data_IF_922379958158
#
_entry.id   IF_922379958158
#
_cell.length_a   1.000
_cell.length_b   1.000
_cell.length_c   1.000
_cell.angle_alpha   90.00
_cell.angle_beta   90.00
_cell.angle_gamma   90.00
#
_symmetry.space_group_name_H-M   'P 1'
#
loop_
_entity.id
_entity.type
_entity.pdbx_description
1 polymer ?
#
# COMPACT_ATOMS: atom_id res chain seq x y z
N UNK A 1 21.62 2.29 1.78
CA UNK A 1 20.13 1.10 0.92
C UNK A 1 20.51 -0.06 0.87
N UNK A 2 21.48 -0.91 0.52
CA UNK A 2 21.33 -2.31 0.32
C UNK A 2 21.02 -3.06 1.45
N UNK A 3 21.49 -2.76 2.25
CA UNK A 3 21.24 -3.81 3.96
C UNK A 3 19.56 -4.05 4.07
N UNK A 4 18.40 -3.11 3.34
CA UNK A 4 17.46 -2.99 3.78
C UNK A 4 15.87 -2.99 2.93
N UNK A 5 16.67 -3.49 1.78
CA UNK A 5 16.17 -3.97 0.70
C UNK A 5 15.33 -4.98 0.91
N UNK A 6 15.51 -6.14 1.22
CA UNK A 6 14.46 -7.17 1.06
C UNK A 6 13.45 -7.25 2.39
N UNK A 7 14.20 -6.47 3.48
CA UNK A 7 13.05 -6.18 4.26
C UNK A 7 11.95 -4.94 3.87
N UNK A 8 12.34 -4.50 3.33
CA UNK A 8 11.43 -3.32 2.14
C UNK A 8 10.77 -3.88 1.36
N UNK A 9 10.96 -4.74 0.73
CA UNK A 9 10.57 -5.78 -0.01
C UNK A 9 8.96 -6.55 0.72
N UNK A 10 9.63 -7.24 1.59
CA UNK A 10 8.86 -7.94 2.31
C UNK A 10 7.46 -6.98 2.94
N UNK A 11 7.62 -5.70 3.09
CA UNK A 11 6.42 -4.84 3.99
C UNK A 11 5.75 -4.33 2.62
N UNK A 12 6.48 -4.26 1.59
CA UNK A 12 5.37 -3.66 0.62
C UNK A 12 4.44 -4.92 -0.10
N UNK A 13 5.29 -5.75 -0.14
CA UNK A 13 4.47 -6.80 -1.08
C UNK A 13 3.71 -7.90 -0.06
N UNK A 14 4.00 -7.82 1.57
CA UNK A 14 3.01 -8.84 2.22
C UNK A 14 2.01 -7.63 2.32
N UNK A 15 2.35 -6.59 2.55
CA UNK A 15 1.20 -5.07 3.20
C UNK A 15 0.34 -4.84 1.57
N UNK A 16 0.75 -5.11 0.51
CA UNK A 16 0.11 -4.67 -0.57
C UNK A 16 -0.91 -6.22 -0.47
N UNK A 17 -0.39 -7.24 -0.26
CA UNK A 17 -2.08 -8.48 -0.43
C UNK A 17 -2.40 -8.69 0.55
N UNK A 18 -2.16 -7.96 1.86
CA UNK A 18 -3.12 -8.07 3.04
C UNK A 18 -3.90 -7.31 3.12
N UNK A 19 -3.50 -5.80 2.49
CA UNK A 19 -4.82 -4.55 2.24
C UNK A 19 -5.56 -4.26 1.38
N UNK A 20 -5.23 -5.20 -0.37
CA UNK A 20 -5.64 -5.30 -1.41
C UNK A 20 -7.16 -5.60 -1.16
N UNK A 21 -7.40 -6.90 -0.58
CA UNK A 21 -8.70 -7.16 -0.59
C UNK A 21 -9.79 -6.25 -0.52
N UNK A 22 -9.42 -5.50 0.68
CA UNK A 22 -10.11 -4.46 1.19
C UNK A 22 -11.14 -3.40 0.29
N UNK A 23 -10.18 -3.35 -1.43
CA UNK A 23 -10.86 -2.59 -2.17
C UNK A 23 -11.55 -3.20 -2.89
N UNK A 24 -12.04 -4.37 -2.58
CA UNK A 24 -13.09 -4.76 -3.66
C UNK A 24 -14.40 -5.12 -3.06
N UNK A 25 -14.83 -4.55 -2.20
CA UNK A 25 -16.35 -3.37 -1.52
C UNK A 25 -16.27 -2.46 -2.63
N UNK A 26 -15.25 -2.06 -2.87
CA UNK A 26 -15.46 -1.00 -4.16
C UNK A 26 -16.55 -1.27 -5.50
N UNK A 27 -16.14 -2.69 -5.97
CA UNK A 27 -16.67 -3.32 -6.66
C UNK A 27 -17.44 -4.34 -6.87
N UNK A 28 -18.98 -4.38 -6.23
CA UNK A 28 -19.61 -5.73 -6.25
C UNK A 28 -20.35 -6.54 -7.18
N UNK A 29 -20.05 -7.09 -7.29
CA UNK A 29 -19.85 -8.40 -8.20
C UNK A 29 -21.57 -8.39 -9.32
N UNK A 30 -22.23 -7.89 -8.40
CA UNK A 30 -23.59 -7.12 -9.49
C UNK A 30 -23.06 -6.70 -10.24
N UNK A 31 -22.16 -5.55 -10.62
CA UNK A 31 -22.18 -4.93 -11.34
C UNK A 31 -20.59 -5.08 -12.40
N UNK A 32 -19.93 -5.55 -12.06
CA UNK A 32 -18.55 -6.10 -12.53
C UNK A 32 -18.24 -7.77 -12.53
N UNK A 33 -17.76 -8.49 -13.72
CA UNK A 33 -17.88 -9.89 -14.14
C UNK A 33 -16.81 -10.14 -13.05
N UNK A 34 -16.84 -11.76 -12.64
CA UNK A 34 -15.92 -12.79 -12.00
C UNK A 34 -14.73 -13.07 -12.56
N UNK A 35 -14.27 -12.54 -13.34
CA UNK A 35 -13.24 -12.65 -14.36
C UNK A 35 -12.06 -11.46 -12.80
N UNK A 36 -12.75 -9.99 -12.85
CA UNK A 36 -12.48 -9.06 -12.53
C UNK A 36 -12.24 -9.46 -11.10
N UNK A 37 -12.63 -10.24 -10.35
CA UNK A 37 -11.97 -10.67 -8.68
C UNK A 37 -11.55 -12.03 -8.93
N UNK A 38 -11.16 -12.91 -9.87
CA UNK A 38 -9.96 -13.81 -10.07
C UNK A 38 -8.55 -12.79 -10.57
N UNK A 39 -8.56 -12.58 -11.18
CA UNK A 39 -7.47 -11.30 -11.62
C UNK A 39 -6.97 -10.66 -10.35
N UNK A 40 -7.71 -10.17 -9.62
CA UNK A 40 -7.45 -8.66 -8.18
C UNK A 40 -7.14 -10.21 -6.94
N UNK A 41 -7.85 -11.14 -6.94
CA UNK A 41 -7.12 -12.24 -5.62
C UNK A 41 -5.99 -13.23 -6.28
N UNK A 42 -5.71 -13.71 -7.69
CA UNK A 42 -4.59 -13.61 -8.22
C UNK A 42 -3.63 -13.35 -8.16
N UNK A 43 -3.81 -12.02 -8.48
CA UNK A 43 -2.70 -11.35 -8.10
C UNK A 43 -1.99 -10.88 -6.61
N UNK A 44 -2.85 -10.98 -5.60
CA UNK A 44 -2.33 -10.76 -4.51
C UNK A 44 -2.15 -11.96 -3.92
N UNK A 45 -2.23 -13.30 -4.72
CA UNK A 45 -1.69 -14.43 -4.05
C UNK A 45 -0.50 -14.81 -4.89
N UNK A 46 0.09 -14.10 -6.14
CA UNK A 46 1.27 -14.14 -6.69
C UNK A 46 2.19 -12.66 -6.24
N UNK A 47 1.64 -11.41 -5.77
CA UNK A 47 2.78 -10.71 -4.66
C UNK A 47 2.90 -10.78 -3.44
N UNK A 48 2.26 -11.57 -2.67
CA UNK A 48 2.18 -12.61 -1.64
C UNK A 48 2.97 -13.43 -1.44
N UNK A 49 2.84 -14.37 -2.19
CA UNK A 49 4.13 -15.57 -2.47
C UNK A 49 5.25 -15.14 -2.55
N UNK A 50 5.80 -13.62 -3.59
CA UNK A 50 6.89 -13.00 -3.35
C UNK A 50 7.25 -12.48 -1.83
N UNK A 51 6.33 -11.70 -1.37
CA UNK A 51 6.62 -11.57 -0.24
C UNK A 51 7.10 -12.24 1.02
N UNK A 52 6.32 -13.53 0.90
CA UNK A 52 6.84 -14.95 1.48
C UNK A 52 7.93 -14.88 1.61
N UNK A 53 8.47 -15.65 0.28
CA UNK A 53 9.73 -16.09 -0.17
C UNK A 53 10.57 -14.84 0.10
N UNK A 54 10.53 -13.77 -0.28
CA UNK A 54 11.80 -12.36 0.70
C UNK A 54 11.39 -12.69 2.34
N UNK A 55 10.39 -12.67 2.85
CA UNK A 55 10.56 -12.59 4.37
C UNK A 55 10.79 -14.15 4.88
N UNK A 56 11.23 -15.08 4.33
CA UNK A 56 11.88 -16.76 4.52
C UNK A 56 13.14 -16.76 4.20
N UNK A 57 13.75 -15.86 3.35
CA UNK A 57 15.11 -15.41 3.08
C UNK A 57 15.84 -14.55 4.10
N UNK A 58 14.78 -13.91 5.08
CA UNK A 58 15.53 -12.95 5.85
C UNK A 58 15.33 -14.20 7.57
N UNK A 59 15.27 -15.60 7.38
CA UNK A 59 14.97 -16.33 8.50
C UNK A 59 14.61 -15.93 9.85
N UNK A 60 13.46 -15.30 9.80
CA UNK A 60 12.46 -14.79 10.70
C UNK A 60 11.77 -15.85 11.77
N UNK A 61 11.57 -15.14 13.00
CA UNK A 61 11.17 -16.18 13.88
C UNK A 61 10.36 -17.16 13.63
N UNK A 62 10.53 -18.23 13.96
CA UNK A 62 9.46 -19.96 14.00
C UNK A 62 8.23 -19.03 13.95
N UNK A 63 7.49 -18.53 15.18
CA UNK A 63 6.45 -17.95 15.56
C UNK A 63 5.44 -17.59 14.24
N UNK A 64 6.45 -16.09 13.95
CA UNK A 64 5.85 -15.34 13.08
C UNK A 64 5.91 -15.56 11.31
N UNK A 65 6.81 -16.80 10.99
CA UNK A 65 6.65 -17.73 10.16
C UNK A 65 5.31 -18.39 9.85
N UNK A 66 5.50 -19.25 11.21
CA UNK A 66 3.52 -19.77 11.51
C UNK A 66 2.38 -18.81 10.67
N UNK A 67 2.94 -17.53 11.13
CA UNK A 67 1.09 -16.79 11.29
C UNK A 67 1.15 -16.41 10.05
N UNK A 68 1.87 -16.18 9.19
CA UNK A 68 2.55 -15.75 7.70
C UNK A 68 2.26 -16.59 7.01
N UNK A 69 2.42 -17.96 7.47
CA UNK A 69 2.03 -19.04 6.35
C UNK A 69 0.66 -19.62 6.87
N UNK A 70 0.25 -19.84 7.51
CA UNK A 70 -1.29 -19.81 7.87
C UNK A 70 -2.37 -19.02 7.39
N UNK A 71 -1.51 -17.55 7.61
CA UNK A 71 -2.55 -16.65 7.00
C UNK A 71 -2.54 -16.90 5.18
N UNK A 72 -1.31 -16.77 4.59
CA UNK A 72 -1.06 -16.80 3.31
C UNK A 72 -1.84 -18.37 2.85
N UNK A 73 -1.77 -19.91 3.67
CA UNK A 73 -2.34 -20.59 3.06
C UNK A 73 -4.22 -20.70 2.64
N UNK A 74 -4.66 -19.82 3.87
CA UNK A 74 -5.96 -19.52 4.35
C UNK A 74 -6.68 -18.92 2.68
N UNK A 75 -5.58 -17.50 2.71
CA UNK A 75 -5.93 -16.95 1.43
C UNK A 75 -5.81 -17.68 -0.12
N UNK A 76 -4.97 -18.40 -0.17
CA UNK A 76 -5.10 -19.25 -1.00
C UNK A 76 -5.73 -19.98 -1.06
N UNK A 77 -6.54 -20.74 -0.03
CA UNK A 77 -7.51 -22.05 -0.53
C UNK A 77 -9.02 -21.37 -0.47
N UNK A 78 -8.81 -19.90 -0.01
CA UNK A 78 -10.20 -18.89 -0.53
C UNK A 78 -10.16 -18.63 -1.86
N UNK A 79 -9.38 -18.11 -2.10
CA UNK A 79 -9.01 -17.64 -3.56
C UNK A 79 -9.23 -18.98 -4.92
N UNK A 80 -8.84 -19.83 -4.47
CA UNK A 80 -8.76 -21.09 -5.14
C UNK A 80 -10.54 -21.26 -5.23
N UNK A 81 -11.24 -21.39 -4.05
CA UNK A 81 -12.71 -21.84 -3.45
C UNK A 81 -13.31 -20.59 -4.26
N UNK A 82 -13.27 -19.20 -4.26
CA UNK A 82 -13.60 -18.67 -5.68
C UNK A 82 -13.28 -18.36 -6.64
N UNK A 83 -12.57 -18.97 -7.31
CA UNK A 83 -11.91 -18.98 -8.53
C UNK A 83 -12.80 -19.39 -9.57
N UNK A 84 -13.82 -20.51 -9.62
CA UNK A 84 -15.12 -20.48 -10.80
C UNK A 84 -16.19 -20.26 -10.09
N UNK A 85 -16.72 -19.81 -8.53
CA UNK A 85 -17.64 -19.32 -8.07
C UNK A 85 -18.76 -18.38 -8.69
N UNK A 86 -19.76 -18.48 -8.57
CA UNK A 86 -20.92 -17.70 -9.32
C UNK A 86 -21.19 -16.53 -7.80
N UNK A 87 -20.60 -17.30 -6.98
CA UNK A 87 -21.21 -16.63 -5.37
C UNK A 87 -19.81 -16.26 -4.74
N UNK A 88 -19.48 -14.76 -4.84
CA UNK A 88 -18.06 -14.22 -4.51
C UNK A 88 -18.99 -13.51 -2.82
N UNK A 89 -18.19 -13.72 -1.54
CA UNK A 89 -18.91 -12.84 -0.66
C UNK A 89 -17.62 -12.13 -0.29
N UNK A 90 -17.22 -11.02 -0.40
CA UNK A 90 -16.60 -10.08 0.06
C UNK A 90 -16.48 -9.81 1.29
N UNK A 91 -17.10 -10.67 2.57
CA UNK A 91 -17.04 -10.30 4.25
C UNK A 91 -16.11 -11.36 4.46
N UNK A 92 -16.42 -12.65 3.71
CA UNK A 92 -14.96 -13.95 4.18
C UNK A 92 -13.73 -13.36 3.30
N UNK A 93 -13.49 -12.79 2.17
CA UNK A 93 -12.15 -12.31 2.03
C UNK A 93 -11.64 -11.38 2.77
N UNK A 94 -12.94 -10.43 3.33
CA UNK A 94 -11.91 -9.31 4.19
C UNK A 94 -11.91 -9.62 5.70
N UNK A 95 -12.31 -10.79 6.22
CA UNK A 95 -11.75 -11.53 7.24
C UNK A 95 -10.64 -11.86 7.21
N UNK A 96 -10.43 -12.67 5.96
CA UNK A 96 -8.86 -12.96 5.60
C UNK A 96 -7.61 -11.98 5.98
N UNK A 97 -8.20 -11.14 5.11
CA UNK A 97 -7.29 -10.25 4.94
C UNK A 97 -7.44 -9.09 6.53
N UNK A 98 -7.99 -9.13 7.10
CA UNK A 98 -8.17 -8.63 8.64
C UNK A 98 -7.06 -10.02 9.20
N UNK A 99 -7.28 -10.63 9.30
CA UNK A 99 -6.29 -12.14 10.30
C UNK A 99 -4.91 -11.19 9.58
N UNK A 100 -5.03 -11.27 7.70
CA UNK A 100 -3.15 -10.72 7.77
C UNK A 100 -2.76 -9.38 8.25
N UNK A 101 -3.81 -8.38 8.47
CA UNK A 101 -3.34 -7.12 9.57
C UNK A 101 -2.82 -7.35 10.62
N UNK A 102 -3.17 -8.59 11.27
CA UNK A 102 -2.52 -9.17 12.81
C UNK A 102 -1.49 -9.68 12.11
N UNK A 103 -1.19 -10.32 11.03
CA UNK A 103 0.18 -11.12 11.06
C UNK A 103 1.06 -9.80 10.42
N UNK A 104 0.65 -8.92 9.62
CA UNK A 104 1.58 -7.74 9.66
C UNK A 104 2.64 -6.87 10.69
N UNK A 105 1.47 -7.16 11.96
CA UNK A 105 2.23 -6.77 13.55
C UNK A 105 3.39 -7.58 13.75
N UNK A 106 3.00 -8.75 14.01
CA UNK A 106 4.45 -10.08 14.02
C UNK A 106 5.62 -9.62 12.90
N UNK A 107 5.34 -9.25 11.75
CA UNK A 107 6.12 -9.45 10.72
C UNK A 107 7.35 -7.91 10.89
N UNK A 108 6.05 -6.66 12.04
CA UNK A 108 6.96 -5.63 11.92
C UNK A 108 7.60 -5.69 12.88
N UNK A 109 7.18 -6.38 14.32
CA UNK A 109 8.39 -6.68 15.28
C UNK A 109 9.64 -7.32 15.00
N UNK A 110 9.69 -8.05 14.12
CA UNK A 110 10.62 -8.83 13.35
C UNK A 110 12.10 -7.52 13.84
N UNK A 111 11.52 -6.52 12.80
CA UNK A 111 11.89 -5.39 12.05
C UNK A 111 12.43 -4.45 13.49
N UNK A 112 11.40 -3.87 13.92
CA UNK A 112 12.16 -3.09 15.15
C UNK A 112 11.37 -2.99 15.99
N UNK A 113 12.34 -2.48 17.61
CA UNK A 113 12.05 -2.94 19.13
C UNK A 113 10.07 -1.76 19.16
N UNK A 114 9.49 -3.04 20.58
CA UNK A 114 8.13 -2.74 21.08
C UNK A 114 7.78 -1.09 20.95
N UNK A 115 8.67 -0.20 21.37
CA UNK A 115 8.05 0.84 22.01
C UNK A 115 7.72 1.53 21.19
N UNK A 116 8.23 1.89 19.29
CA UNK A 116 7.40 2.42 18.57
C UNK A 116 6.29 1.19 17.51
N UNK A 117 6.16 0.23 18.19
CA UNK A 117 5.58 -0.97 16.84
C UNK A 117 4.07 -0.33 17.06
N UNK A 118 2.93 0.28 17.63
CA UNK A 118 2.06 0.58 17.39
C UNK A 118 2.12 2.01 15.79
N UNK A 119 2.86 3.04 15.98
CA UNK A 119 2.89 3.67 14.71
C UNK A 119 3.68 3.29 14.14
N UNK A 120 4.62 2.44 14.21
CA UNK A 120 4.86 1.48 12.73
C UNK A 120 3.83 0.56 11.37
N UNK A 121 3.11 0.44 12.76
CA UNK A 121 2.40 -0.74 12.04
C UNK A 121 0.74 0.12 11.49
N UNK A 122 0.97 1.59 12.30
CA UNK A 122 -0.37 2.28 11.55
C UNK A 122 0.30 2.69 10.65
N UNK A 123 1.59 2.98 9.67
CA UNK A 123 2.60 3.60 8.97
C UNK A 123 2.35 2.62 7.69
N UNK A 124 3.12 1.51 8.29
CA UNK A 124 3.38 0.46 6.88
C UNK A 124 1.52 0.05 6.01
N UNK A 125 0.91 -0.28 7.09
CA UNK A 125 -0.42 -0.13 6.60
C UNK A 125 -1.17 0.92 5.97
N UNK A 126 -1.08 1.78 6.58
CA UNK A 126 -1.43 3.22 5.49
C UNK A 126 -0.72 3.38 4.39
N UNK A 127 0.62 3.05 4.39
CA UNK A 127 1.71 3.72 2.83
C UNK A 127 0.76 1.77 1.94
N UNK A 128 0.62 0.80 2.75
CA UNK A 128 0.13 -0.16 1.83
C UNK A 128 -1.37 -0.51 1.27
N UNK A 129 -2.25 0.07 2.05
CA UNK A 129 -3.68 0.84 1.91
C UNK A 129 -3.20 1.90 0.44
N UNK A 130 -2.50 2.77 0.66
CA UNK A 130 -2.41 3.70 -0.79
C UNK A 130 -1.95 2.89 -1.73
N UNK A 131 -0.69 2.10 -1.85
CA UNK A 131 -0.70 1.73 -3.10
C UNK A 131 -1.87 0.34 -3.58
N UNK A 132 -2.02 0.15 -2.53
CA UNK A 132 -3.46 -0.95 -3.24
C UNK A 132 -4.38 -0.18 -3.31
N UNK A 133 -4.86 1.12 -2.92
CA UNK A 133 -5.50 2.13 -3.47
C UNK A 133 -5.61 2.29 -5.23
N UNK A 134 -4.32 3.09 -5.30
CA UNK A 134 -3.85 3.14 -6.91
C UNK A 134 -4.15 1.94 -7.90
N UNK A 135 -3.32 0.86 -7.27
CA UNK A 135 -3.33 -0.22 -7.66
C UNK A 135 -4.90 -1.01 -7.94
N UNK A 136 -5.76 -0.71 -7.33
CA UNK A 136 -7.06 -1.05 -7.45
C UNK A 136 -7.43 -0.36 -8.06
N UNK A 137 -7.94 1.36 -8.49
CA UNK A 137 -8.09 2.64 -8.96
C UNK A 137 -7.59 1.90 -10.85
N UNK A 138 -6.22 1.41 -10.43
CA UNK A 138 -5.80 1.51 -11.90
C UNK A 138 -6.66 0.36 -13.03
N UNK A 139 -6.24 -0.51 -11.94
CA UNK A 139 -6.83 -1.98 -12.52
C UNK A 139 -8.31 -1.82 -12.82
N UNK A 140 -9.06 -1.19 -12.26
CA UNK A 140 -10.72 -0.89 -12.55
C UNK A 140 -10.63 0.40 -13.92
N UNK A 141 -10.19 0.89 -13.97
CA UNK A 141 -9.40 1.91 -14.99
C UNK A 141 -9.46 1.28 -15.93
N UNK A 142 -8.34 0.11 -16.01
CA UNK A 142 -7.98 -0.73 -17.48
C UNK A 142 -8.99 -1.10 -17.76
N UNK A 143 -10.39 -1.79 -16.47
CA UNK A 143 -11.23 -2.75 -17.28
C UNK A 143 -12.48 -2.00 -17.59
N UNK A 144 -12.61 -0.65 -17.57
CA UNK A 144 -12.70 0.23 -18.18
C UNK A 144 -12.73 0.16 -19.47
N UNK A 145 -11.78 0.33 -20.02
CA UNK A 145 -11.04 0.03 -21.47
C UNK A 145 -11.69 -1.19 -23.06
N UNK A 146 -11.77 -2.29 -21.47
CA UNK A 146 -11.97 -3.27 -22.29
C UNK A 146 -13.52 -3.98 -22.22
N UNK A 147 -14.28 -3.38 -21.49
CA UNK A 147 -15.55 -3.45 -21.10
C UNK A 147 -16.52 -2.40 -21.34
N UNK A 148 -17.65 -2.73 -21.79
CA UNK A 148 -18.60 -1.78 -22.16
C UNK A 148 -19.66 -1.84 -21.00
N UNK A 149 -20.01 -0.38 -20.39
CA UNK A 149 -21.20 -0.45 -19.86
C UNK A 149 -20.91 -0.11 -18.09
N UNK A 150 -19.47 -0.32 -17.83
CA UNK A 150 -19.45 -0.18 -16.68
C UNK A 150 -20.24 1.08 -16.00
N UNK A 151 -20.23 1.41 -14.82
CA UNK A 151 -20.99 2.34 -14.43
C UNK A 151 -19.98 3.30 -13.53
N UNK A 152 -19.45 4.50 -14.22
CA UNK A 152 -18.35 5.26 -13.93
C UNK A 152 -17.99 5.75 -12.30
N UNK A 153 -19.22 5.35 -11.76
CA UNK A 153 -19.49 5.44 -10.16
C UNK A 153 -18.07 4.97 -9.53
N UNK A 154 -18.05 3.30 -9.12
CA UNK A 154 -17.06 2.89 -9.32
C UNK A 154 -15.65 3.45 -9.48
N UNK A 155 -14.92 4.09 -10.78
CA UNK A 155 -13.79 4.75 -10.85
C UNK A 155 -13.49 5.69 -9.64
N UNK A 156 -14.76 6.43 -10.00
CA UNK A 156 -15.14 7.94 -9.18
C UNK A 156 -14.68 7.68 -7.50
N UNK A 157 -15.59 6.49 -6.70
CA UNK A 157 -15.50 5.72 -5.67
C UNK A 157 -13.71 5.31 -5.36
N UNK A 158 -13.18 4.46 -6.20
CA UNK A 158 -12.12 4.21 -5.75
C UNK A 158 -10.88 5.79 -6.25
N UNK A 159 -10.87 6.75 -7.21
CA UNK A 159 -10.47 7.88 -6.49
C UNK A 159 -10.34 8.36 -5.26
N UNK A 160 -12.04 8.75 -4.93
CA UNK A 160 -12.28 9.54 -3.83
C UNK A 160 -11.70 8.36 -2.80
N UNK A 161 -11.55 7.01 -2.48
CA UNK A 161 -11.20 6.11 -1.34
C UNK A 161 -9.38 6.74 -1.17
N UNK A 162 -8.54 6.56 -2.76
CA UNK A 162 -7.18 6.93 -2.45
C UNK A 162 -6.88 8.68 -2.14
N UNK A 163 -8.43 9.44 -2.59
CA UNK A 163 -7.89 11.32 -2.14
C UNK A 163 -7.97 11.05 -0.24
N UNK A 164 -8.81 10.05 0.20
CA UNK A 164 -8.90 9.68 1.81
C UNK A 164 -7.82 9.36 2.48
N UNK A 165 -6.98 8.50 1.61
CA UNK A 165 -5.86 7.77 2.42
C UNK A 165 -4.54 8.67 1.62
N UNK A 166 -4.67 9.54 1.17
CA UNK A 166 -3.20 10.27 0.91
C UNK A 166 -3.53 11.74 1.67
N UNK A 167 -4.61 12.23 1.78
CA UNK A 167 -5.12 13.07 3.12
C UNK A 167 -4.51 12.81 4.27
N UNK A 168 -5.29 11.66 4.44
CA UNK A 168 -4.47 11.00 5.94
C UNK A 168 -3.06 11.17 6.14
N UNK A 169 -2.00 10.46 5.22
CA UNK A 169 -0.98 10.20 5.49
C UNK A 169 -0.50 11.86 5.31
N UNK A 170 -0.92 12.29 4.22
CA UNK A 170 -0.62 13.98 4.53
C UNK A 170 0.04 14.57 5.72
N UNK A 171 -1.18 14.49 6.62
CA UNK A 171 -1.86 15.10 7.91
C UNK A 171 -1.17 13.95 8.90
N UNK A 172 -0.26 13.23 8.65
CA UNK A 172 0.34 12.34 9.81
C UNK A 172 1.74 12.76 9.25
N UNK A 173 2.44 12.50 7.83
CA UNK A 173 3.82 12.84 7.85
C UNK A 173 3.78 14.53 8.04
N UNK A 174 2.91 15.32 8.17
CA UNK A 174 3.31 16.63 8.46
C UNK A 174 3.33 16.90 9.94
N UNK A 175 2.61 16.17 10.43
CA UNK A 175 2.30 16.15 12.34
C UNK A 175 3.79 15.37 12.88
N UNK A 176 4.65 14.40 11.85
CA UNK A 176 5.55 13.63 12.26
C UNK A 176 6.12 14.84 12.47
N UNK A 177 7.23 15.55 10.60
CA UNK A 177 7.60 16.15 10.66
C UNK A 177 7.97 17.34 11.25
N UNK A 178 6.71 17.94 11.81
CA UNK A 178 6.99 18.73 12.72
C UNK A 178 7.27 18.85 14.55
N UNK A 179 6.67 17.54 14.94
CA UNK A 179 6.93 17.45 15.95
C UNK A 179 8.46 16.81 16.74
N UNK A 180 9.14 16.19 15.56
CA UNK A 180 10.09 15.48 15.98
C UNK A 180 11.56 16.05 15.25
N UNK A 181 12.45 15.60 16.33
CA UNK A 181 13.64 16.02 16.06
C UNK A 181 14.91 14.46 16.17
N UNK A 182 15.66 14.90 14.75
CA UNK A 182 17.07 14.20 14.97
C UNK A 182 18.11 14.70 15.33
N UNK A 183 19.18 13.86 16.04
CA UNK A 183 20.12 14.15 17.00
C UNK A 183 21.20 13.96 15.93
N UNK A 184 21.85 15.01 14.71
CA UNK A 184 22.83 15.06 14.35
C UNK A 184 24.40 13.76 14.59
N UNK A 185 25.39 13.51 13.91
CA UNK A 185 26.40 12.99 14.15
C UNK A 185 27.25 13.93 15.23
N UNK A 186 26.97 15.06 15.07
CA UNK A 186 27.92 16.26 15.94
C UNK A 186 27.12 16.64 17.17
N UNK A 187 25.84 16.19 17.66
CA UNK A 187 25.31 16.52 18.80
C UNK A 187 23.99 17.19 19.05
N UNK A 188 24.16 17.84 17.44
CA UNK A 188 23.18 18.86 17.10
C UNK A 188 21.52 18.54 16.86
N UNK A 189 20.61 18.90 17.61
CA UNK A 189 18.98 18.77 17.19
C UNK A 189 18.73 19.54 16.41
N UNK A 190 18.50 19.18 15.19
CA UNK A 190 17.75 19.26 13.85
C UNK A 190 16.06 18.92 13.98
N UNK A 191 15.29 19.95 13.33
CA UNK A 191 13.77 19.20 13.02
C UNK A 191 14.20 18.60 11.86
N UNK A 192 13.00 17.42 11.48
CA UNK A 192 13.15 16.61 10.70
C UNK A 192 12.68 17.75 9.09
N UNK A 193 11.83 19.01 9.43
CA UNK A 193 12.10 19.74 8.12
C UNK A 193 13.48 20.32 7.85
N UNK A 194 14.15 20.60 8.78
CA UNK A 194 15.73 21.29 8.44
C UNK A 194 16.67 19.79 7.96
N UNK A 195 16.40 18.46 8.46
CA UNK A 195 17.14 17.48 8.43
C UNK A 195 17.12 17.25 6.31
N UNK A 196 15.58 17.30 6.11
CA UNK A 196 15.17 17.09 4.65
C UNK A 196 16.08 17.96 3.44
N UNK A 197 16.71 19.03 4.37
CA UNK A 197 17.57 19.95 3.05
C UNK A 197 19.06 19.36 3.30
N UNK A 198 19.75 18.24 3.90
CA UNK A 198 20.83 18.00 4.42
C UNK A 198 20.87 16.81 3.83
N UNK A 199 22.49 16.50 3.36
CA UNK A 199 22.65 15.31 2.34
C UNK A 199 22.05 14.00 2.73
N UNK A 200 21.92 13.47 4.33
CA UNK A 200 21.12 12.37 4.40
C UNK A 200 19.91 12.09 4.37
N UNK A 201 19.25 13.41 4.88
CA UNK A 201 17.88 14.04 4.45
C UNK A 201 17.23 13.84 3.10
N UNK A 202 17.99 14.01 2.02
CA UNK A 202 17.56 14.62 0.54
C UNK A 202 16.86 13.61 0.28
N UNK A 203 16.96 12.32 0.26
CA UNK A 203 15.87 11.16 -0.51
C UNK A 203 14.44 11.11 0.87
N UNK A 204 14.40 11.71 2.05
CA UNK A 204 13.17 12.60 2.65
C UNK A 204 12.18 13.33 1.85
N UNK A 205 13.24 14.34 1.34
CA UNK A 205 12.30 15.24 0.49
C UNK A 205 12.06 14.51 -0.57
N UNK A 206 12.67 13.78 -1.61
CA UNK A 206 12.53 13.27 -2.74
C UNK A 206 10.81 12.53 -1.99
N UNK A 207 11.12 11.48 -0.92
CA UNK A 207 9.83 10.75 -0.91
C UNK A 207 8.93 11.67 -0.05
N UNK A 208 8.52 12.55 0.44
CA UNK A 208 7.63 13.46 0.51
C UNK A 208 7.15 14.08 -0.92
N UNK A 209 7.85 14.40 -2.29
CA UNK A 209 7.40 15.24 -3.01
C UNK A 209 6.66 14.11 -3.72
N UNK A 210 7.45 12.85 -3.72
CA UNK A 210 7.03 12.08 -5.18
C UNK A 210 6.14 10.60 -3.95
N UNK A 211 5.89 10.80 -2.87
CA UNK A 211 5.23 9.98 -2.51
C UNK A 211 3.68 10.88 -1.71
N UNK A 212 3.79 11.86 -1.62
CA UNK A 212 2.45 13.17 -1.23
C UNK A 212 2.52 14.33 -2.53
N UNK A 213 3.21 14.78 -2.62
CA UNK A 213 2.40 15.93 -3.39
C UNK A 213 2.15 15.56 -5.35
N UNK A 214 3.03 14.75 -5.16
CA UNK A 214 2.49 14.29 -6.94
C UNK A 214 1.76 13.75 -6.77
N UNK A 215 1.07 12.92 -5.83
CA UNK A 215 0.24 11.52 -6.10
C UNK A 215 -1.36 12.38 -5.78
N UNK A 216 -1.16 13.56 -4.72
CA UNK A 216 -1.95 14.50 -5.17
C UNK A 216 -2.57 15.44 -6.09
N UNK A 217 -1.60 16.35 -6.78
CA UNK A 217 -1.91 16.60 -7.75
C UNK A 217 -2.56 15.73 -9.28
N UNK A 218 -1.66 14.42 -9.09
CA UNK A 218 -2.43 13.90 -10.05
C UNK A 218 -3.79 12.95 -9.62
N UNK A 219 -3.98 13.30 -8.49
CA UNK A 219 -5.19 12.48 -8.07
C UNK A 219 -6.41 13.47 -8.11
N UNK A 220 -6.01 15.08 -8.26
CA UNK A 220 -7.16 16.23 -8.52
C UNK A 220 -7.13 16.18 -10.09
N UNK A 221 -5.82 15.52 -10.98
CA UNK A 221 -6.09 15.89 -12.32
C UNK A 221 -6.93 14.35 -12.80
N UNK A 222 -7.02 13.41 -12.14
CA UNK A 222 -7.62 12.26 -12.45
C UNK A 222 -9.01 12.52 -12.14
N UNK A 223 -9.22 12.82 -11.13
CA UNK A 223 -10.80 13.23 -10.55
C UNK A 223 -11.39 14.38 -11.77
N UNK A 224 -10.93 15.26 -12.25
CA UNK A 224 -11.42 16.14 -13.56
C UNK A 224 -11.41 15.83 -14.30
N UNK A 225 -10.73 14.50 -14.84
CA UNK A 225 -10.68 13.50 -15.60
C UNK A 225 -11.77 12.98 -15.93
N UNK A 226 -11.83 12.29 -14.52
CA UNK A 226 -13.29 11.41 -14.29
C UNK A 226 -14.36 11.79 -14.82
N UNK A 227 -14.38 13.14 -14.11
CA UNK A 227 -15.91 14.13 -14.21
C UNK A 227 -15.74 14.46 -16.01
N UNK A 228 -15.11 14.84 -16.95
CA UNK A 228 -15.03 15.08 -18.37
C UNK A 228 -15.52 13.75 -19.10
N UNK A 229 -15.64 11.98 -17.73
CA UNK A 229 -15.86 10.78 -19.18
C UNK A 229 -14.88 10.76 -19.50
N UNK A 230 -13.17 11.41 -19.49
CA UNK A 230 -12.22 10.41 -20.34
C UNK A 230 -11.31 9.76 -19.57
N UNK A 231 -12.40 8.52 -19.08
CA UNK A 231 -11.63 7.52 -18.95
C UNK A 231 -10.18 6.41 -19.40
N UNK A 232 -9.93 6.73 -20.49
CA UNK A 232 -8.30 6.46 -21.20
C UNK A 232 -7.30 7.73 -20.64
N UNK A 233 -7.68 8.63 -20.38
CA UNK A 233 -6.24 9.61 -19.74
C UNK A 233 -6.43 9.53 -18.71
N UNK A 234 -7.69 9.18 -17.77
CA UNK A 234 -7.37 9.09 -16.39
C UNK A 234 -6.76 8.02 -16.07
N UNK A 235 -6.96 6.58 -16.75
CA UNK A 235 -5.61 5.66 -16.81
C UNK A 235 -4.90 5.89 -17.02
N UNK A 236 -4.06 6.68 -18.14
CA UNK A 236 -2.72 6.62 -18.00
C UNK A 236 -1.85 7.81 -16.55
N UNK A 237 -2.89 8.67 -16.14
CA UNK A 237 -2.65 9.58 -14.99
C UNK A 237 -2.42 9.02 -13.82
N UNK A 238 -3.41 7.61 -13.36
CA UNK A 238 -3.31 6.31 -12.36
C UNK A 238 -1.98 5.78 -12.76
N UNK A 239 -1.41 5.10 -13.89
CA UNK A 239 -0.35 4.34 -13.88
C UNK A 239 1.10 5.08 -13.55
N UNK A 240 1.18 6.84 -14.17
CA UNK A 240 1.89 7.69 -13.39
C UNK A 240 1.68 7.91 -11.82
N UNK A 241 0.51 7.85 -10.99
CA UNK A 241 0.49 8.15 -9.99
C UNK A 241 1.01 6.68 -8.81
N UNK A 242 0.86 5.02 -9.81
CA UNK A 242 1.50 4.17 -9.53
C UNK A 242 2.80 4.07 -9.10
N UNK A 243 3.79 4.65 -10.25
CA UNK A 243 5.10 4.77 -10.00
C UNK A 243 5.80 5.97 -9.36
N UNK A 244 4.80 7.17 -9.11
CA UNK A 244 5.13 7.88 -7.74
C UNK A 244 4.95 7.71 -6.71
N UNK A 245 3.91 6.98 -6.63
CA UNK A 245 3.57 5.88 -5.14
C UNK A 245 4.85 5.27 -4.45
N UNK A 246 4.97 4.19 -5.49
CA UNK A 246 5.59 3.54 -4.93
C UNK A 246 7.35 3.63 -4.67
N UNK A 247 7.69 4.60 -5.27
CA UNK A 247 9.07 5.42 -5.55
C UNK A 247 9.08 6.19 -4.33
N UNK A 248 7.92 6.92 -3.70
CA UNK A 248 7.81 7.30 -2.07
C UNK A 248 7.61 6.32 -1.21
N UNK A 249 6.83 5.54 -1.21
CA UNK A 249 6.51 4.29 -0.40
C UNK A 249 8.16 3.65 0.07
N UNK A 250 8.74 3.24 -0.97
CA UNK A 250 10.23 2.40 -0.48
C UNK A 250 11.34 3.46 -0.04
N UNK A 251 11.07 4.73 -0.25
CA UNK A 251 11.95 5.59 0.28
C UNK A 251 11.29 5.97 1.64
N UNK A 252 10.39 6.11 2.20
CA UNK A 252 9.55 5.98 3.99
C UNK A 252 9.77 4.86 4.30
N UNK A 253 10.04 3.66 3.87
CA UNK A 253 10.35 2.35 4.16
C UNK A 253 12.06 2.31 4.85
N UNK A 254 12.45 2.93 4.21
CA UNK A 254 14.07 2.67 3.94
C UNK A 254 14.42 3.82 5.11
N UNK A 255 13.77 4.96 5.32
CA UNK A 255 13.96 6.21 6.47
C UNK A 255 13.51 5.67 7.88
N UNK A 256 12.09 4.66 7.58
CA UNK A 256 11.77 3.44 8.46
C UNK A 256 12.81 2.70 9.34
N UNK A 257 13.36 2.06 9.00
CA UNK A 257 13.97 0.98 8.79
C UNK A 257 15.41 1.50 9.09
N UNK A 258 16.10 2.58 8.66
CA UNK A 258 17.34 3.24 9.10
C UNK A 258 17.52 3.93 9.97
N UNK A 259 16.46 4.67 10.10
CA UNK A 259 16.30 6.17 11.36
C UNK A 259 15.14 5.75 11.85
N UNK A 260 14.37 4.89 12.12
CA UNK A 260 12.99 4.72 12.56
C UNK A 260 12.08 6.01 12.62
N UNK A 261 12.01 6.89 11.26
CA UNK A 261 11.13 7.73 10.96
C UNK A 261 9.82 6.82 10.49
N UNK A 262 8.47 7.56 11.48
CA UNK A 262 7.29 7.50 11.43
C UNK A 262 6.63 7.98 10.64
N UNK A 263 7.15 8.11 9.22
CA UNK A 263 7.07 8.86 7.77
C UNK A 263 6.51 8.27 6.62
#
# INVERSE_FOLDING_TARGET
MFNYFTDIIVLIFLGFAIVYPFFLWIAPLKKIDSGFYRFNLGMCCVVGAMGISAFDFLDPSFISKIYVWVWFSTFMIITALYWNSEHINNVVISAIALFGTGTMLKVVAEFISEGSLPGVWFVVLLGSAITAAVFFAMILGHWYLNVIALPIQLLKKATLGLWGLLFLRSVWDIVYLSTNTIIDTFGISHSLWSFMFQFDGFLLAVAFFMGNIVPIILNFFIWRTLNLQATQSATGLLYVAIVSILFGDLLFKYYLLQYGFLV
#
